data_IF_729648801182
#
_entry.id   IF_729648801182
#
_cell.length_a   1.000
_cell.length_b   1.000
_cell.length_c   1.000
_cell.angle_alpha   90.00
_cell.angle_beta   90.00
_cell.angle_gamma   90.00
#
_symmetry.space_group_name_H-M   'P 1'
#
loop_
_entity.id
_entity.type
_entity.pdbx_description
1 polymer ?
#
# COMPACT_ATOMS: atom_id res chain seq x y z
N UNK A 1 -83.99 -11.61 -32.28
CA UNK A 1 -83.34 -10.91 -31.51
C UNK A 1 -81.93 -11.48 -31.52
N UNK A 2 -80.92 -10.72 -32.19
CA UNK A 2 -79.31 -10.84 -32.30
C UNK A 2 -78.40 -10.41 -31.43
N UNK A 3 -78.24 -10.54 -30.10
CA UNK A 3 -77.10 -9.90 -29.46
C UNK A 3 -75.58 -10.43 -29.74
N UNK A 4 -74.72 -8.97 -30.22
CA UNK A 4 -73.70 -9.18 -30.68
C UNK A 4 -73.15 -9.01 -29.38
N UNK A 5 -72.21 -9.64 -28.76
CA UNK A 5 -70.87 -9.82 -28.17
C UNK A 5 -69.57 -8.47 -28.50
N UNK A 6 -69.46 -7.74 -28.02
CA UNK A 6 -67.71 -6.83 -28.58
C UNK A 6 -66.74 -7.28 -27.48
N UNK A 7 -65.86 -8.20 -27.95
CA UNK A 7 -64.46 -8.48 -27.32
C UNK A 7 -64.03 -7.58 -27.37
N UNK A 8 -63.67 -6.83 -25.77
CA UNK A 8 -62.39 -6.22 -25.97
C UNK A 8 -61.06 -6.66 -25.56
N UNK A 9 -60.28 -5.96 -26.45
CA UNK A 9 -58.71 -7.11 -26.38
C UNK A 9 -57.99 -5.46 -25.63
N UNK A 10 -57.46 -5.98 -24.15
CA UNK A 10 -56.43 -5.10 -23.74
C UNK A 10 -55.06 -5.17 -23.88
N UNK A 11 -54.56 -4.36 -24.54
CA UNK A 11 -52.66 -4.45 -24.59
C UNK A 11 -52.42 -4.16 -23.49
N UNK A 12 -51.43 -4.89 -23.11
CA UNK A 12 -50.46 -4.83 -21.94
C UNK A 12 -49.27 -4.21 -22.60
N UNK A 13 -48.57 -3.18 -22.34
CA UNK A 13 -47.40 -2.24 -22.72
C UNK A 13 -46.40 -2.81 -21.86
N UNK A 14 -45.87 -3.93 -21.46
CA UNK A 14 -44.40 -4.35 -21.17
C UNK A 14 -43.61 -3.27 -21.28
N UNK A 15 -43.38 -2.22 -20.26
CA UNK A 15 -41.96 -1.12 -20.56
C UNK A 15 -41.06 -2.04 -19.69
N UNK A 16 -40.19 -2.79 -20.24
CA UNK A 16 -38.79 -2.97 -19.90
C UNK A 16 -38.18 -1.76 -19.59
N UNK A 17 -37.88 -1.48 -18.07
CA UNK A 17 -36.84 -0.41 -17.50
C UNK A 17 -35.67 -0.59 -17.44
N UNK A 18 -34.58 -0.35 -18.38
CA UNK A 18 -33.23 -0.75 -17.92
C UNK A 18 -32.79 0.07 -16.59
N UNK A 19 -32.53 -0.86 -16.22
CA UNK A 19 -31.98 -0.83 -14.83
C UNK A 19 -30.35 -0.14 -15.15
N UNK A 20 -29.63 1.43 -15.39
CA UNK A 20 -28.41 1.65 -15.52
C UNK A 20 -28.05 1.34 -13.92
N UNK A 21 -26.77 0.44 -13.53
CA UNK A 21 -26.24 -0.16 -12.66
C UNK A 21 -25.37 1.17 -12.85
N UNK A 22 -25.25 2.16 -11.41
CA UNK A 22 -24.08 2.76 -11.28
C UNK A 22 -23.18 2.50 -10.60
N UNK A 23 -21.95 2.21 -11.40
CA UNK A 23 -20.65 1.35 -11.12
C UNK A 23 -20.35 2.66 -9.91
N UNK A 24 -19.96 2.08 -8.94
CA UNK A 24 -19.55 3.27 -7.63
C UNK A 24 -18.39 3.46 -8.21
N UNK A 25 -18.17 4.40 -8.64
CA UNK A 25 -16.28 4.88 -9.22
C UNK A 25 -16.06 5.10 -7.52
N UNK A 26 -14.79 3.97 -7.48
CA UNK A 26 -13.45 4.80 -6.41
C UNK A 26 -13.17 6.04 -6.48
N UNK A 27 -12.74 6.97 -5.38
CA UNK A 27 -12.36 8.49 -5.64
C UNK A 27 -11.36 8.18 -6.32
N UNK A 28 -10.74 9.06 -7.35
CA UNK A 28 -9.49 9.27 -7.89
C UNK A 28 -8.73 9.84 -7.18
N UNK A 29 -7.48 9.12 -7.09
CA UNK A 29 -6.16 10.05 -6.08
C UNK A 29 -6.20 11.42 -6.48
N UNK A 30 -5.71 12.05 -5.71
CA UNK A 30 -5.39 13.73 -5.42
C UNK A 30 -4.35 14.01 -6.72
N UNK A 31 -4.12 14.70 -7.94
CA UNK A 31 -3.26 15.36 -9.23
C UNK A 31 -1.59 14.58 -8.34
N UNK A 32 -1.79 15.58 -7.21
CA UNK A 32 -0.26 15.54 -6.84
C UNK A 32 0.57 14.02 -6.36
N UNK A 33 -0.76 13.34 -5.95
CA UNK A 33 -0.34 11.97 -5.29
C UNK A 33 1.05 11.46 -5.69
N UNK A 34 1.88 11.36 -4.81
CA UNK A 34 3.36 10.53 -4.75
C UNK A 34 3.73 9.86 -4.32
N UNK A 35 3.02 9.00 -3.13
CA UNK A 35 3.31 8.45 -2.10
C UNK A 35 2.17 7.54 -1.99
N UNK A 36 1.96 5.86 -1.85
CA UNK A 36 1.51 5.41 -1.00
C UNK A 36 2.24 3.94 -0.46
N UNK A 37 1.25 3.47 0.17
CA UNK A 37 2.00 1.74 0.64
C UNK A 37 1.10 0.72 -0.34
N UNK A 38 1.87 -0.02 -0.86
CA UNK A 38 1.38 -1.27 -1.91
C UNK A 38 0.02 -2.11 -1.04
N UNK A 39 -1.03 -1.81 -1.87
CA UNK A 39 -2.37 -2.56 -1.71
C UNK A 39 -2.27 -4.06 -1.39
N UNK A 40 -1.10 -4.44 -1.92
CA UNK A 40 -0.93 -5.98 -2.04
C UNK A 40 0.20 -6.38 -2.47
N UNK A 41 0.87 -7.41 -1.76
CA UNK A 41 2.23 -8.18 -2.59
C UNK A 41 2.05 -9.73 -2.44
N UNK A 42 1.53 -10.81 -3.15
CA UNK A 42 1.60 -11.87 -2.73
C UNK A 42 3.25 -12.70 -2.64
N UNK A 43 4.35 -12.08 -3.40
CA UNK A 43 5.60 -12.58 -2.98
C UNK A 43 6.01 -12.55 -2.29
N UNK A 44 5.84 -11.91 -0.85
CA UNK A 44 6.65 -11.69 -0.25
C UNK A 44 8.22 -10.69 -0.05
N UNK A 45 8.88 -11.22 0.07
CA UNK A 45 10.54 -11.15 -0.55
C UNK A 45 10.98 -10.92 -1.57
N UNK A 46 10.36 -11.84 -2.14
CA UNK A 46 11.12 -12.35 -3.06
C UNK A 46 9.75 -11.56 -4.71
N UNK A 47 10.31 -9.92 -4.89
CA UNK A 47 9.96 -9.35 -6.10
C UNK A 47 10.72 -9.31 -7.22
N UNK A 48 11.49 -10.10 -7.68
CA UNK A 48 12.77 -10.09 -8.82
C UNK A 48 13.48 -9.11 -8.61
N UNK A 49 14.01 -8.66 -7.68
CA UNK A 49 14.94 -7.80 -7.53
C UNK A 49 14.04 -5.83 -7.48
N UNK A 50 14.90 -5.35 -7.45
CA UNK A 50 14.18 -3.29 -7.59
C UNK A 50 13.76 -3.38 -8.59
N UNK A 51 14.08 -3.90 -10.10
CA UNK A 51 13.38 -3.92 -11.19
C UNK A 51 11.90 -4.32 -11.25
N UNK A 52 11.45 -5.73 -10.23
CA UNK A 52 10.03 -5.81 -10.06
C UNK A 52 9.38 -5.32 -9.17
N UNK A 53 10.22 -4.74 -8.00
CA UNK A 53 9.29 -3.95 -6.98
C UNK A 53 9.12 -2.81 -7.83
N UNK A 54 10.01 -1.80 -8.56
CA UNK A 54 9.54 -0.92 -9.15
C UNK A 54 8.20 -1.02 -10.04
N UNK A 55 7.99 -2.53 -10.65
CA UNK A 55 6.91 -3.10 -11.97
C UNK A 55 5.64 -2.79 -11.18
N UNK A 56 5.62 -3.42 -9.78
CA UNK A 56 4.66 -3.84 -8.88
C UNK A 56 4.17 -2.09 -8.32
N UNK A 57 4.56 -0.94 -7.91
CA UNK A 57 4.21 0.36 -7.88
C UNK A 57 4.17 0.98 -8.74
N UNK A 58 4.74 0.72 -9.85
CA UNK A 58 4.12 1.12 -11.15
C UNK A 58 2.54 1.01 -11.57
N UNK A 59 2.87 -0.39 -11.52
CA UNK A 59 0.98 -0.96 -11.82
C UNK A 59 0.23 -0.73 -10.61
N UNK A 60 0.88 -0.64 -9.90
CA UNK A 60 -0.31 -0.52 -8.60
C UNK A 60 -1.19 1.49 -9.14
N UNK A 61 -0.20 2.07 -9.40
CA UNK A 61 0.03 3.49 -9.32
C UNK A 61 -1.27 3.55 -10.67
N UNK A 62 -0.58 3.16 -11.86
CA UNK A 62 -1.52 3.13 -13.14
C UNK A 62 -2.65 2.67 -13.01
N UNK A 63 -2.69 1.27 -12.13
CA UNK A 63 -4.81 0.70 -11.86
C UNK A 63 -5.32 2.28 -11.45
N UNK A 64 -4.68 3.15 -10.72
CA UNK A 64 -5.59 4.53 -10.02
C UNK A 64 -5.52 5.90 -11.30
N UNK A 65 -5.19 5.76 -12.31
CA UNK A 65 -4.56 6.76 -13.35
C UNK A 65 -3.31 7.45 -13.51
N UNK A 66 -2.41 6.77 -12.50
CA UNK A 66 -1.41 7.65 -12.50
C UNK A 66 -0.70 7.44 -13.93
N UNK A 67 -0.37 8.83 -14.39
CA UNK A 67 0.85 8.68 -15.11
C UNK A 67 2.69 8.63 -14.66
N UNK A 68 2.84 9.21 -13.92
CA UNK A 68 3.80 9.22 -12.89
C UNK A 68 4.78 8.36 -13.09
N UNK A 69 6.22 8.29 -12.76
CA UNK A 69 7.34 7.14 -12.63
C UNK A 69 7.33 6.78 -11.51
N UNK A 70 6.90 5.57 -11.21
CA UNK A 70 7.09 5.02 -9.50
C UNK A 70 8.15 4.20 -9.31
N UNK A 71 8.77 4.14 -7.71
CA UNK A 71 10.22 3.39 -7.54
C UNK A 71 9.52 3.07 -6.15
N UNK A 72 9.72 1.69 -6.03
CA UNK A 72 9.61 1.14 -4.61
C UNK A 72 10.91 1.69 -3.39
N UNK A 73 10.74 2.03 -2.04
CA UNK A 73 11.68 2.16 -1.35
C UNK A 73 11.58 1.33 -0.82
N UNK A 74 12.74 0.64 -1.63
CA UNK A 74 13.85 -0.79 -1.15
C UNK A 74 15.19 -0.56 -1.59
N UNK A 75 15.88 -0.71 0.13
CA UNK A 75 17.42 -1.26 -0.23
C UNK A 75 17.96 -2.52 -0.97
N UNK A 76 19.10 -2.31 -1.32
CA UNK A 76 19.74 -3.57 -1.32
C UNK A 76 21.15 -3.45 -1.17
N UNK A 77 21.98 -4.66 -1.24
CA UNK A 77 23.36 -5.04 -0.76
C UNK A 77 24.70 -3.73 -0.98
N UNK A 78 23.66 -2.88 -2.46
CA UNK A 78 24.47 -2.18 -2.84
C UNK A 78 23.95 -0.27 -3.10
N UNK A 79 22.33 -0.40 -3.25
CA UNK A 79 21.84 0.71 -3.51
C UNK A 79 21.44 1.23 -2.05
N UNK A 80 21.39 2.80 -2.07
CA UNK A 80 20.34 3.15 -0.62
C UNK A 80 18.68 3.69 -1.02
N UNK A 81 17.62 3.08 -0.83
CA UNK A 81 16.13 3.21 -0.91
C UNK A 81 16.09 4.55 -0.92
N UNK A 82 16.90 5.63 -0.03
CA UNK A 82 16.47 7.19 0.03
C UNK A 82 17.19 8.26 -1.67
N UNK A 83 17.74 7.00 -2.17
CA UNK A 83 18.76 7.80 -2.76
C UNK A 83 17.64 7.41 -4.55
N UNK A 84 16.56 6.66 -4.45
CA UNK A 84 16.03 5.97 -5.58
C UNK A 84 14.85 7.06 -5.65
N UNK A 85 13.86 7.52 -4.91
CA UNK A 85 12.49 8.17 -4.61
C UNK A 85 12.55 10.02 -4.91
N UNK A 86 13.58 10.27 -5.77
CA UNK A 86 13.77 11.90 -6.28
C UNK A 86 13.68 12.14 -4.80
N UNK A 87 13.52 13.63 -4.64
CA UNK A 87 13.52 14.99 -3.92
C UNK A 87 12.52 15.27 -3.05
N UNK A 88 11.11 14.86 -3.20
CA UNK A 88 10.17 15.48 -3.02
C UNK A 88 9.49 17.12 -3.62
N UNK A 89 8.55 17.15 -3.11
CA UNK A 89 8.21 17.13 -1.77
C UNK A 89 7.02 15.72 -2.50
N UNK A 90 6.23 15.15 -1.20
CA UNK A 90 5.69 13.66 -1.03
C UNK A 90 3.78 13.61 -1.05
N UNK A 91 3.34 13.20 -1.30
CA UNK A 91 1.77 13.55 -1.28
C UNK A 91 1.15 12.37 -1.24
N UNK A 92 0.14 11.94 -0.51
CA UNK A 92 -0.56 10.96 -0.45
C UNK A 92 -1.80 10.80 -1.24
N UNK A 93 -2.60 9.71 -0.91
CA UNK A 93 -3.88 9.45 -2.17
C UNK A 93 -4.41 10.95 -1.85
N UNK A 94 -4.61 11.91 -0.72
CA UNK A 94 -5.41 12.64 -0.64
C UNK A 94 -4.70 13.84 -0.87
N UNK A 95 -4.08 14.01 -0.99
CA UNK A 95 -3.01 14.80 -1.55
C UNK A 95 -2.22 15.52 -0.01
N UNK A 96 -2.15 15.34 0.83
CA UNK A 96 -1.73 15.63 2.08
C UNK A 96 -0.07 15.16 1.95
N UNK A 97 0.58 16.25 2.54
CA UNK A 97 2.09 15.81 2.56
C UNK A 97 2.51 15.30 3.19
N UNK A 98 3.26 14.12 2.37
CA UNK A 98 4.11 13.91 3.44
C UNK A 98 5.17 14.24 4.22
N UNK A 99 6.56 14.69 3.08
CA UNK A 99 7.41 15.19 3.36
C UNK A 99 7.50 15.85 2.43
N UNK A 100 8.20 17.02 2.67
CA UNK A 100 9.39 18.34 2.29
C UNK A 100 10.01 17.56 1.03
N UNK A 101 11.15 17.04 1.51
CA UNK A 101 12.88 16.66 0.93
C UNK A 101 13.16 15.18 1.91
N UNK A 102 14.29 14.67 1.18
CA UNK A 102 14.54 13.25 1.56
C UNK A 102 15.14 13.57 3.07
N UNK A 103 15.64 14.96 3.92
CA UNK A 103 16.10 14.96 4.98
C UNK A 103 14.58 15.09 6.15
N UNK A 104 13.61 15.63 5.44
CA UNK A 104 12.40 15.84 6.52
C UNK A 104 11.67 14.31 6.73
N UNK A 105 11.54 13.97 5.75
CA UNK A 105 11.25 12.43 5.20
C UNK A 105 11.86 10.77 6.02
N UNK A 106 13.19 11.65 6.69
CA UNK A 106 13.68 10.54 7.16
C UNK A 106 13.99 11.45 8.54
N UNK A 107 13.62 12.34 9.10
CA UNK A 107 13.07 13.26 10.55
C UNK A 107 12.27 12.87 10.94
N UNK A 108 12.50 13.55 12.19
CA UNK A 108 10.77 13.14 13.54
C UNK A 108 9.50 14.05 12.19
N UNK A 109 9.73 15.35 11.14
CA UNK A 109 9.32 15.68 10.99
C UNK A 109 8.12 15.49 9.96
N UNK A 110 8.50 14.20 9.18
CA UNK A 110 7.29 13.58 8.23
C UNK A 110 6.39 12.93 8.93
N UNK A 111 5.46 12.98 8.16
CA UNK A 111 3.72 12.98 7.98
C UNK A 111 3.24 11.39 8.06
N UNK A 112 4.25 10.58 8.15
CA UNK A 112 3.82 8.78 7.74
C UNK A 112 3.03 8.53 8.99
N UNK A 113 1.63 7.98 9.06
CA UNK A 113 1.25 7.72 10.10
C UNK A 113 0.14 6.96 9.77
N UNK A 114 -0.24 6.19 11.05
CA UNK A 114 -1.73 5.33 10.22
C UNK A 114 -2.79 6.03 9.67
N UNK A 115 -3.29 7.32 9.93
CA UNK A 115 -3.90 8.38 9.34
C UNK A 115 -3.55 8.49 7.51
N UNK A 116 -2.32 8.97 7.31
CA UNK A 116 -1.76 9.79 6.24
C UNK A 116 -0.64 8.13 5.81
N UNK A 117 -0.11 7.57 6.25
CA UNK A 117 0.21 6.12 5.03
C UNK A 117 -1.26 4.59 4.51
N UNK A 118 -1.46 5.69 3.82
CA UNK A 118 -2.85 4.74 2.67
C UNK A 118 -1.83 4.15 1.28
N UNK A 119 -3.07 3.23 1.09
CA UNK A 119 -2.82 2.48 -0.26
C UNK A 119 -3.04 3.37 -1.69
N UNK A 120 -2.75 2.92 -2.36
CA UNK A 120 -3.25 3.62 -3.90
C UNK A 120 -4.12 3.63 -4.49
N UNK A 121 -5.21 3.24 -3.47
CA UNK A 121 -6.91 3.19 -3.32
C UNK A 121 -7.11 4.25 -2.42
N UNK A 122 -6.54 4.75 -1.74
CA UNK A 122 -6.75 5.62 -0.43
C UNK A 122 -7.56 4.63 0.87
N UNK A 123 -7.11 3.97 1.05
CA UNK A 123 -7.82 2.80 1.54
C UNK A 123 -6.57 2.92 2.73
N UNK A 124 -7.20 2.14 4.00
CA UNK A 124 -5.87 2.50 5.11
C UNK A 124 -5.44 0.36 5.01
N UNK A 125 -4.36 0.05 5.07
CA UNK A 125 -4.03 -0.93 5.54
C UNK A 125 -4.60 -1.49 7.02
N UNK A 126 -4.11 -2.90 7.04
CA UNK A 126 -5.26 -3.35 8.72
C UNK A 126 -3.81 -2.95 9.79
N UNK A 127 -3.90 -1.65 10.29
CA UNK A 127 -2.93 -0.98 11.28
C UNK A 127 -3.48 -1.01 12.40
N UNK A 128 -2.15 -1.22 12.91
CA UNK A 128 -2.83 -1.52 14.57
C UNK A 128 -3.79 -0.06 15.11
N UNK A 129 -4.16 0.40 16.37
CA UNK A 129 -5.87 1.21 16.80
C UNK A 129 -6.08 0.47 17.88
N UNK A 130 -6.88 1.76 18.50
CA UNK A 130 -7.33 1.52 19.88
C UNK A 130 -5.64 1.80 21.06
N UNK A 131 -6.49 1.64 22.23
CA UNK A 131 -5.52 1.80 23.62
C UNK A 131 -6.28 0.58 24.47
N UNK A 132 -5.14 -0.28 24.85
CA UNK A 132 -3.86 -0.62 23.99
C UNK A 132 -3.91 -1.04 22.26
N UNK A 133 -3.04 -0.82 22.03
CA UNK A 133 -2.77 -0.89 20.16
C UNK A 133 -3.17 -1.98 19.70
N UNK A 134 -3.92 -3.04 18.77
CA UNK A 134 -4.22 -4.26 18.55
C UNK A 134 -5.09 -4.12 16.81
N UNK A 135 -4.56 -5.17 16.36
CA UNK A 135 -4.96 -4.97 15.33
C UNK A 135 -6.86 -5.16 14.99
N UNK A 136 -7.59 -4.68 13.61
CA UNK A 136 -9.00 -5.18 13.59
C UNK A 136 -9.01 -6.40 13.96
N UNK A 137 -10.33 -6.74 14.63
CA UNK A 137 -10.52 -8.04 15.26
C UNK A 137 -10.70 -8.59 13.52
N UNK A 138 -10.42 -10.31 13.65
CA UNK A 138 -9.79 -11.53 12.89
C UNK A 138 -9.76 -11.27 11.47
N UNK A 139 -8.56 -10.23 11.52
CA UNK A 139 -8.22 -9.55 10.29
C UNK A 139 -6.18 -10.08 10.46
N UNK A 140 -6.04 -10.09 9.52
CA UNK A 140 -4.41 -9.89 9.56
C UNK A 140 -3.76 -8.51 9.62
N UNK A 141 -2.92 -8.44 10.46
CA UNK A 141 -2.01 -7.29 10.41
C UNK A 141 -0.98 -7.03 9.44
N UNK A 142 -0.80 -5.46 8.95
CA UNK A 142 -0.50 -5.19 8.02
C UNK A 142 0.33 -3.91 8.13
N UNK A 143 0.85 -4.07 9.45
CA UNK A 143 1.50 -2.49 10.00
C UNK A 143 3.06 -2.72 9.56
N UNK A 144 3.62 -3.80 9.11
CA UNK A 144 5.00 -3.83 9.20
C UNK A 144 5.14 -3.65 7.64
N UNK A 145 6.12 -3.03 6.92
CA UNK A 145 6.45 -2.67 5.60
C UNK A 145 8.28 -2.95 5.11
N UNK A 146 8.03 -3.87 4.68
CA UNK A 146 9.37 -4.07 3.86
C UNK A 146 10.06 -2.65 3.36
N UNK A 147 11.37 -2.72 3.91
CA UNK A 147 12.08 -1.42 3.42
C UNK A 147 13.37 -1.81 2.79
N UNK A 148 14.67 -3.20 3.69
CA UNK A 148 15.68 -3.06 3.72
C UNK A 148 16.44 -2.01 4.61
N UNK A 149 16.30 -0.84 4.88
CA UNK A 149 16.58 0.14 4.82
C UNK A 149 17.05 0.45 6.50
N UNK A 150 17.89 0.92 6.85
CA UNK A 150 18.39 1.93 8.15
C UNK A 150 17.40 3.13 8.13
N UNK A 151 17.03 3.59 9.34
CA UNK A 151 16.35 5.10 9.75
C UNK A 151 16.46 6.06 8.84
N UNK A 152 17.86 6.10 8.59
CA UNK A 152 18.59 7.57 7.77
C UNK A 152 17.75 6.97 6.14
N UNK A 153 17.62 5.83 5.79
CA UNK A 153 17.31 5.58 4.37
C UNK A 153 18.32 5.13 3.80
N UNK A 154 19.43 4.87 4.66
CA UNK A 154 20.55 3.92 4.28
C UNK A 154 20.18 2.68 4.10
N UNK A 155 21.26 1.59 3.31
CA UNK A 155 20.74 0.40 2.97
C UNK A 155 20.93 -0.20 4.26
N UNK A 156 20.32 -1.36 4.88
CA UNK A 156 20.68 -2.11 5.66
C UNK A 156 21.40 -4.16 5.61
N UNK A 157 21.77 -4.60 6.44
CA UNK A 157 22.15 -5.97 5.62
C UNK A 157 21.06 -6.76 5.46
N UNK A 158 19.69 -6.63 6.05
CA UNK A 158 18.89 -7.81 5.34
C UNK A 158 17.76 -7.12 4.21
N UNK A 159 18.09 -7.44 3.54
CA UNK A 159 17.24 -6.79 2.17
C UNK A 159 16.61 -8.09 1.41
N UNK A 160 16.34 -9.43 1.68
CA UNK A 160 15.93 -10.28 1.27
C UNK A 160 16.64 -10.98 -0.04
N UNK A 161 17.97 -10.84 0.42
CA UNK A 161 19.09 -11.54 -0.95
C UNK A 161 18.81 -10.19 -1.88
N UNK A 162 18.91 -8.66 -1.98
CA UNK A 162 18.63 -7.50 -3.04
C UNK A 162 16.89 -8.17 -3.72
N UNK A 163 15.82 -8.74 -2.43
CA UNK A 163 14.74 -9.01 -3.16
C UNK A 163 14.45 -10.03 -3.99
N UNK A 164 15.27 -11.07 -3.80
CA UNK A 164 15.34 -12.39 -4.61
C UNK A 164 14.84 -13.71 -3.77
N UNK A 165 14.47 -12.96 -2.92
CA UNK A 165 14.37 -14.74 -1.56
C UNK A 165 12.74 -14.76 -1.05
N UNK A 166 11.85 -15.37 -1.03
CA UNK A 166 10.46 -15.13 -0.44
C UNK A 166 10.46 -16.55 0.27
N UNK A 167 11.50 -16.69 1.18
CA UNK A 167 11.56 -17.99 1.84
C UNK A 167 11.77 -17.62 3.71
N UNK A 168 12.55 -18.63 4.51
CA UNK A 168 13.07 -18.27 5.46
C UNK A 168 14.50 -18.33 5.76
N UNK A 169 15.57 -18.30 4.28
CA UNK A 169 17.00 -18.10 4.12
C UNK A 169 17.21 -16.86 4.08
N UNK A 170 16.99 -15.60 4.18
CA UNK A 170 17.10 -14.68 4.27
C UNK A 170 16.18 -13.65 5.26
N UNK A 171 16.37 -12.42 4.89
CA UNK A 171 15.47 -11.43 6.28
C UNK A 171 15.88 -10.34 5.66
N UNK A 172 14.86 -9.45 6.11
CA UNK A 172 14.90 -7.87 5.60
C UNK A 172 14.39 -6.98 7.16
N UNK A 173 14.79 -5.51 6.88
CA UNK A 173 14.19 -4.38 8.00
C UNK A 173 13.42 -4.12 7.23
N UNK A 174 12.31 -4.27 8.56
CA UNK A 174 10.93 -3.53 8.85
C UNK A 174 10.33 -2.29 9.51
N UNK A 175 9.38 -1.22 8.48
CA UNK A 175 9.26 -0.34 8.80
C UNK A 175 7.51 -0.35 9.94
N UNK A 176 7.21 0.26 10.80
CA UNK A 176 5.90 0.54 11.10
C UNK A 176 5.20 1.71 10.31
N UNK A 177 4.23 1.55 9.23
CA UNK A 177 3.66 2.67 8.76
C UNK A 177 2.64 2.92 9.69
N UNK A 178 2.52 2.86 10.72
CA UNK A 178 1.08 3.23 11.44
C UNK A 178 2.02 3.57 12.84
N UNK A 179 3.33 3.83 12.80
CA UNK A 179 4.50 3.76 13.84
C UNK A 179 4.06 4.13 15.20
N UNK A 180 3.11 2.61 15.38
CA UNK A 180 2.66 2.12 16.63
C UNK A 180 3.50 0.90 16.66
N UNK A 181 3.20 0.42 17.99
CA UNK A 181 3.76 -1.05 18.47
C UNK A 181 3.60 -1.46 19.91
N UNK A 182 4.37 -2.71 20.41
CA UNK A 182 4.15 -3.09 21.87
C UNK A 182 5.21 -2.42 22.83
N UNK A 183 6.26 -2.07 22.30
CA UNK A 183 7.22 -1.25 22.92
C UNK A 183 7.22 0.28 23.02
N UNK A 184 7.07 1.06 23.75
CA UNK A 184 7.05 2.20 23.87
C UNK A 184 8.46 2.98 23.53
N UNK A 185 8.77 3.91 21.98
CA UNK A 185 9.73 4.18 21.91
C UNK A 185 10.28 3.98 20.31
N UNK A 186 10.32 3.10 19.81
CA UNK A 186 11.09 2.43 18.42
C UNK A 186 9.84 2.72 17.40
N UNK A 187 9.22 3.83 17.00
CA UNK A 187 8.32 3.69 15.89
C UNK A 187 8.53 4.23 14.61
N UNK A 188 9.58 3.90 14.07
CA UNK A 188 10.29 4.13 12.80
C UNK A 188 9.26 3.44 11.69
N UNK A 189 9.10 4.67 10.55
CA UNK A 189 8.19 4.16 9.51
C UNK A 189 9.17 3.23 8.80
N UNK A 190 10.37 2.83 8.51
CA UNK A 190 11.12 2.75 7.74
C UNK A 190 11.77 1.26 8.81
N UNK A 191 12.59 1.37 9.64
CA UNK A 191 13.58 0.78 10.05
C UNK A 191 13.19 0.32 11.75
N UNK A 192 12.25 -0.47 12.02
CA UNK A 192 12.11 -0.32 13.63
C UNK A 192 12.96 -2.20 13.95
N UNK A 193 12.93 -3.23 13.23
CA UNK A 193 13.19 -4.84 13.42
C UNK A 193 13.10 -5.73 11.87
N UNK A 194 14.09 -6.43 12.09
CA UNK A 194 13.91 -7.62 11.03
C UNK A 194 12.71 -8.41 11.03
N UNK A 195 12.65 -9.10 10.01
CA UNK A 195 11.58 -9.93 9.68
C UNK A 195 12.43 -11.23 10.28
N UNK A 196 11.33 -12.59 10.31
CA UNK A 196 11.75 -13.89 10.65
C UNK A 196 12.36 -14.78 9.36
N UNK A 197 11.72 -13.59 7.99
CA UNK A 197 12.10 -14.30 7.20
C UNK A 197 11.30 -13.31 5.70
N UNK A 198 11.67 -13.65 4.87
CA UNK A 198 11.59 -13.42 3.21
C UNK A 198 9.92 -14.02 2.49
N UNK A 199 9.38 -14.90 3.29
CA UNK A 199 8.48 -15.99 2.76
C UNK A 199 6.95 -15.02 3.66
N UNK A 200 5.92 -15.41 3.32
CA UNK A 200 5.09 -14.87 3.35
C UNK A 200 4.50 -15.94 5.22
N UNK A 201 4.97 -16.41 5.09
CA UNK A 201 4.54 -17.23 6.45
C UNK A 201 5.65 -17.07 7.53
N UNK A 202 6.59 -16.32 6.93
CA UNK A 202 7.68 -15.64 8.10
C UNK A 202 7.53 -14.50 8.26
N UNK A 203 6.62 -13.24 7.13
CA UNK A 203 6.46 -12.01 7.59
C UNK A 203 4.82 -11.95 8.37
N UNK A 204 3.76 -13.02 8.26
CA UNK A 204 2.50 -12.41 8.84
C UNK A 204 2.86 -12.50 10.36
N UNK A 205 3.33 -13.57 10.63
CA UNK A 205 3.37 -13.36 12.55
C UNK A 205 4.36 -12.36 13.03
N UNK A 206 4.85 -11.52 12.79
CA UNK A 206 5.61 -10.28 13.25
C UNK A 206 4.45 -8.75 12.45
N UNK A 207 3.31 -9.22 11.76
CA UNK A 207 2.60 -8.11 11.17
C UNK A 207 2.78 -7.38 9.98
N UNK A 208 3.71 -7.76 9.22
CA UNK A 208 3.93 -7.99 7.62
C UNK A 208 2.68 -8.85 6.89
N UNK A 209 2.50 -8.35 5.49
CA UNK A 209 1.57 -9.08 4.18
C UNK A 209 2.95 -8.80 3.14
N UNK A 210 3.83 -8.53 3.50
CA UNK A 210 5.03 -8.36 1.98
C UNK A 210 4.72 -6.81 1.62
N UNK A 211 3.46 -5.83 2.07
CA UNK A 211 3.62 -4.52 1.82
C UNK A 211 5.17 -3.28 1.79
N UNK A 212 4.72 -2.34 0.92
CA UNK A 212 6.23 -1.60 0.97
C UNK A 212 5.50 -0.47 0.24
N UNK A 213 6.23 0.80 0.61
CA UNK A 213 6.26 1.88 -0.15
C UNK A 213 6.27 2.35 -1.20
N UNK A 214 5.87 3.29 -1.92
CA UNK A 214 5.89 3.39 -3.26
C UNK A 214 5.96 4.82 -3.48
N UNK A 215 7.45 5.77 -4.14
CA UNK A 215 7.24 6.46 -4.18
C UNK A 215 7.43 7.45 -6.00
N UNK A 216 6.74 8.64 -6.10
CA UNK A 216 7.11 9.27 -7.53
C UNK A 216 7.78 10.21 -7.68
N UNK A 217 8.89 9.55 -8.91
CA UNK A 217 9.90 10.81 -8.98
C UNK A 217 9.35 12.09 -9.85
#
# INVERSE_FOLDING_TARGET
MKTSFLAAAAISVLSTGSLVAFAQQNPAPAPNMSFFVTSSNPKGGNLGGLTGADAVCQSLARAVGSTKTWRAYLSTSTVDAKTRIGNGPWYNFKGERIAQNIADLHSANNKISADTALTEKGTKPNYLSGNPPAPPAGQQLQHDMMTGSKEDGTKDADTCKDWTVGDGSAKTMLGHADRLGRNAGVNSWNAVHASQGCGMEQLQPTGSTGLFYCFAN
#
